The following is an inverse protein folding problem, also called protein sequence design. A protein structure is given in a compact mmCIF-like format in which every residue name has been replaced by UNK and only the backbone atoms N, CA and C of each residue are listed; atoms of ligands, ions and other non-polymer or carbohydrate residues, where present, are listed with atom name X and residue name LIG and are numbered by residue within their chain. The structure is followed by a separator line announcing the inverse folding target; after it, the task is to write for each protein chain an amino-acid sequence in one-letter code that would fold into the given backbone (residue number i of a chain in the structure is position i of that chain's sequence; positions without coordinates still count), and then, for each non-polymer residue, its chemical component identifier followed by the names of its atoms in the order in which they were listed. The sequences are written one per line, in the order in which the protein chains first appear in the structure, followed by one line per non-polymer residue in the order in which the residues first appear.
data_IF_708993733855
#
_entry.id   IF_708993733855
#
_cell.length_a   1.000
_cell.length_b   1.000
_cell.length_c   1.000
_cell.angle_alpha   90.00
_cell.angle_beta   90.00
_cell.angle_gamma   90.00
#
_symmetry.space_group_name_H-M   'P 1'
#
loop_
_entity.id
_entity.type
_entity.pdbx_description
1 polymer ?
#
# COMPACT_ATOMS: atom_id res chain seq x y z
N UNK A 1 -20.68 -34.56 10.06
CA UNK A 1 -20.69 -34.26 8.77
C UNK A 1 -20.87 -32.76 8.05
N UNK A 2 -21.49 -31.66 9.11
CA UNK A 2 -21.76 -30.38 8.88
C UNK A 2 -20.22 -29.31 8.77
N UNK A 3 -19.36 -30.01 9.37
CA UNK A 3 -17.91 -29.73 9.34
C UNK A 3 -17.12 -29.83 7.83
N UNK A 4 -17.62 -30.83 7.21
CA UNK A 4 -16.77 -30.67 6.03
C UNK A 4 -17.42 -30.03 4.78
N UNK A 5 -18.68 -30.00 4.78
CA UNK A 5 -19.66 -29.13 3.94
C UNK A 5 -18.57 -27.88 3.82
N UNK A 6 -18.25 -27.28 4.72
CA UNK A 6 -17.90 -25.56 5.41
C UNK A 6 -17.06 -25.58 4.28
N UNK A 7 -16.04 -27.06 4.70
CA UNK A 7 -14.48 -26.84 4.34
C UNK A 7 -14.37 -26.87 2.63
N UNK A 8 -15.30 -27.71 2.39
CA UNK A 8 -15.24 -27.83 0.84
C UNK A 8 -15.85 -26.82 -0.59
N UNK A 9 -16.93 -26.06 0.42
CA UNK A 9 -17.46 -24.73 0.15
C UNK A 9 -15.99 -23.05 -0.03
N UNK A 10 -15.44 -23.67 1.22
CA UNK A 10 -14.38 -22.38 1.59
C UNK A 10 -13.37 -22.48 -0.14
N UNK A 11 -12.98 -23.55 -0.29
CA UNK A 11 -12.19 -24.53 -1.01
C UNK A 11 -12.89 -23.93 -2.31
N UNK A 12 -13.61 -24.44 -2.71
CA UNK A 12 -14.08 -24.44 -4.05
C UNK A 12 -14.45 -22.94 -4.66
N UNK A 13 -14.85 -21.76 -3.74
CA UNK A 13 -15.17 -20.39 -4.09
C UNK A 13 -13.44 -19.95 -4.30
N UNK A 14 -12.68 -19.95 -3.90
CA UNK A 14 -11.21 -19.77 -4.28
C UNK A 14 -10.61 -20.12 -5.40
N UNK A 15 -11.00 -21.25 -5.83
CA UNK A 15 -10.51 -22.63 -6.63
C UNK A 15 -11.48 -21.78 -8.42
N UNK A 16 -12.42 -21.36 -8.06
CA UNK A 16 -13.51 -21.28 -9.51
C UNK A 16 -13.01 -19.76 -9.59
N UNK A 17 -12.39 -18.77 -8.92
CA UNK A 17 -12.30 -17.47 -9.16
C UNK A 17 -10.81 -17.44 -10.23
N UNK A 18 -9.69 -18.49 -9.42
CA UNK A 18 -8.64 -18.25 -9.59
C UNK A 18 -8.66 -19.16 -11.35
N UNK A 19 -9.75 -20.77 -11.20
CA UNK A 19 -9.91 -21.50 -12.69
C UNK A 19 -10.28 -20.78 -13.75
N UNK A 20 -11.10 -19.32 -13.61
CA UNK A 20 -11.71 -18.61 -14.10
C UNK A 20 -10.97 -17.76 -14.87
N UNK A 21 -9.82 -17.24 -14.17
CA UNK A 21 -8.59 -16.13 -14.19
C UNK A 21 -7.40 -17.32 -15.18
N UNK A 22 -7.54 -18.38 -15.06
CA UNK A 22 -6.49 -19.61 -15.66
C UNK A 22 -6.87 -19.69 -16.68
N UNK A 23 -8.27 -20.56 -16.84
CA UNK A 23 -9.13 -21.19 -17.98
C UNK A 23 -8.70 -20.02 -18.99
N UNK A 24 -9.39 -18.92 -19.34
CA UNK A 24 -9.73 -17.94 -19.94
C UNK A 24 -9.00 -16.77 -20.89
N UNK A 25 -7.77 -16.62 -20.28
CA UNK A 25 -6.89 -15.76 -21.60
C UNK A 25 -7.99 -14.42 -21.75
N UNK A 26 -9.16 -14.35 -21.19
CA UNK A 26 -10.11 -13.11 -21.84
C UNK A 26 -10.49 -12.20 -20.95
N UNK A 27 -10.14 -10.98 -21.30
CA UNK A 27 -10.72 -10.39 -20.05
C UNK A 27 -12.33 -10.56 -19.92
N UNK A 28 -12.84 -10.24 -19.01
CA UNK A 28 -14.35 -10.51 -18.57
C UNK A 28 -15.40 -9.09 -19.14
N UNK A 29 -15.96 -8.96 -19.62
CA UNK A 29 -16.99 -8.87 -20.61
C UNK A 29 -17.41 -7.87 -19.56
N UNK A 30 -17.85 -6.50 -19.90
CA UNK A 30 -18.71 -5.40 -19.11
C UNK A 30 -19.51 -5.67 -18.07
N UNK A 31 -20.69 -7.00 -18.50
CA UNK A 31 -21.49 -7.59 -17.44
C UNK A 31 -20.58 -8.64 -16.83
N UNK A 32 -19.80 -9.59 -17.07
CA UNK A 32 -18.95 -10.03 -16.19
C UNK A 32 -18.30 -9.38 -15.18
N UNK A 33 -17.97 -7.91 -15.36
CA UNK A 33 -17.19 -7.78 -14.40
C UNK A 33 -18.33 -6.51 -13.67
N UNK A 34 -19.55 -6.40 -14.10
CA UNK A 34 -20.58 -5.89 -13.07
C UNK A 34 -21.26 -7.07 -12.51
N UNK A 35 -21.49 -8.33 -12.52
CA UNK A 35 -21.69 -9.03 -12.23
C UNK A 35 -20.63 -9.74 -10.89
N UNK A 36 -19.40 -9.78 -11.34
CA UNK A 36 -18.68 -10.06 -10.40
C UNK A 36 -18.13 -8.99 -9.37
N UNK A 37 -18.44 -7.54 -9.65
CA UNK A 37 -18.64 -6.54 -8.56
C UNK A 37 -19.56 -7.13 -7.53
N UNK A 38 -20.61 -7.37 -7.79
CA UNK A 38 -22.21 -7.92 -7.02
C UNK A 38 -21.72 -9.07 -6.30
N UNK A 39 -21.25 -10.02 -7.01
CA UNK A 39 -20.94 -11.45 -5.99
C UNK A 39 -20.14 -11.34 -5.08
N UNK A 40 -18.88 -10.48 -5.24
CA UNK A 40 -18.11 -10.17 -4.26
C UNK A 40 -18.48 -9.30 -3.22
N UNK A 41 -19.75 -8.57 -3.33
CA UNK A 41 -20.31 -7.66 -2.27
C UNK A 41 -21.31 -8.63 -1.69
N UNK A 42 -22.08 -9.26 -1.84
CA UNK A 42 -22.75 -10.52 -1.52
C UNK A 42 -21.65 -11.69 -0.45
N UNK A 43 -20.43 -11.95 -1.05
CA UNK A 43 -19.59 -12.89 -0.41
C UNK A 43 -18.98 -12.12 1.00
N UNK A 44 -18.70 -10.42 0.55
CA UNK A 44 -18.46 -9.95 2.07
C UNK A 44 -19.38 -9.64 2.80
N UNK A 45 -20.92 -9.40 2.78
CA UNK A 45 -21.83 -9.43 3.66
C UNK A 45 -21.85 -10.60 4.12
N UNK A 46 -21.69 -12.11 3.94
CA UNK A 46 -21.37 -12.74 4.27
C UNK A 46 -20.67 -13.36 5.29
N UNK A 47 -19.67 -12.79 4.65
CA UNK A 47 -18.06 -12.73 5.68
C UNK A 47 -18.56 -11.97 6.84
N UNK A 48 -19.09 -10.55 6.47
CA UNK A 48 -19.25 -9.66 7.76
C UNK A 48 -20.45 -10.33 8.58
N UNK A 49 -21.30 -11.18 8.67
CA UNK A 49 -22.60 -11.58 9.11
C UNK A 49 -22.05 -12.92 10.22
N UNK A 50 -21.11 -13.63 9.55
CA UNK A 50 -20.13 -14.55 10.49
C UNK A 50 -18.90 -13.47 11.27
N UNK A 51 -18.31 -12.75 11.27
CA UNK A 51 -17.65 -12.28 11.61
C UNK A 51 -18.71 -11.15 13.06
N UNK A 52 -19.58 -11.21 12.57
CA UNK A 52 -20.59 -10.08 13.80
C UNK A 52 -21.06 -11.77 14.98
N UNK A 53 -21.14 -12.81 14.47
CA UNK A 53 -21.31 -13.99 15.70
C UNK A 53 -20.35 -14.18 16.04
N UNK A 54 -18.90 -14.05 15.62
CA UNK A 54 -17.88 -14.25 16.23
C UNK A 54 -17.51 -13.07 17.18
N UNK A 55 -17.89 -11.82 17.05
CA UNK A 55 -17.62 -10.78 17.65
C UNK A 55 -18.45 -10.71 19.57
N UNK A 56 -20.05 -11.66 19.42
CA UNK A 56 -20.36 -11.67 20.13
C UNK A 56 -19.80 -12.72 20.94
N UNK A 57 -19.49 -13.74 20.46
CA UNK A 57 -18.97 -15.16 21.54
C UNK A 57 -17.08 -14.77 21.70
N UNK A 58 -16.75 -13.31 21.82
CA UNK A 58 -15.94 -12.68 22.80
C UNK A 58 -14.69 -12.80 21.27
N UNK A 59 -13.44 -12.25 21.52
CA UNK A 59 -12.17 -12.16 20.46
C UNK A 59 -11.16 -13.14 20.72
N UNK A 60 -11.66 -14.35 20.76
CA UNK A 60 -10.80 -15.71 21.39
C UNK A 60 -10.42 -16.34 19.40
N UNK A 61 -11.04 -15.53 18.80
CA UNK A 61 -10.17 -15.68 17.24
C UNK A 61 -11.04 -15.19 16.16
N UNK A 62 -10.29 -15.43 14.75
CA UNK A 62 -10.67 -14.48 13.79
C UNK A 62 -9.94 -14.27 12.93
N UNK A 63 -10.19 -14.38 11.46
CA UNK A 63 -9.34 -13.68 10.42
C UNK A 63 -9.70 -12.00 10.63
N UNK A 64 -8.13 -11.70 9.82
CA UNK A 64 -8.02 -10.50 9.66
C UNK A 64 -6.76 -9.80 8.32
N UNK A 65 -8.21 -9.80 7.54
CA UNK A 65 -7.44 -9.03 6.07
C UNK A 65 -6.52 -8.01 6.01
N UNK A 66 -5.51 -7.95 5.79
CA UNK A 66 -4.64 -6.20 6.02
C UNK A 66 -4.17 -6.00 4.54
N UNK A 67 -4.48 -4.97 3.59
CA UNK A 67 -4.22 -4.37 2.86
C UNK A 67 -3.13 -3.32 3.31
N UNK A 68 -1.87 -3.13 2.65
CA UNK A 68 -1.44 -2.02 2.78
C UNK A 68 -0.11 -1.64 1.72
N UNK A 69 -0.27 -0.49 1.57
CA UNK A 69 0.86 0.13 0.09
C UNK A 69 2.31 -0.05 0.89
N UNK A 70 2.84 -0.06 -0.63
CA UNK A 70 4.46 -0.93 -0.29
C UNK A 70 4.65 -0.18 0.83
N UNK A 71 5.29 1.12 0.79
CA UNK A 71 5.89 1.84 2.19
C UNK A 71 5.33 1.85 3.52
N UNK A 72 4.21 1.37 3.49
CA UNK A 72 3.64 1.41 5.08
C UNK A 72 3.88 -0.28 5.30
N UNK A 73 3.67 -0.85 4.54
CA UNK A 73 3.87 -2.62 4.48
C UNK A 73 5.04 -3.00 4.61
N UNK A 74 5.89 -2.74 3.95
CA UNK A 74 7.59 -3.29 4.87
C UNK A 74 7.84 -2.29 5.76
N UNK A 75 8.06 -1.26 5.67
CA UNK A 75 8.81 -0.27 6.92
C UNK A 75 8.20 0.00 8.29
N UNK A 76 6.98 0.26 7.89
CA UNK A 76 5.81 0.93 8.98
C UNK A 76 5.29 0.11 10.03
N UNK A 77 3.78 -0.67 9.21
CA UNK A 77 3.58 -1.75 9.67
C UNK A 77 3.87 -2.65 10.53
N UNK A 78 5.12 -3.66 10.33
CA UNK A 78 5.47 -4.74 10.31
C UNK A 78 5.86 -4.95 11.99
N UNK A 79 6.53 -3.69 12.96
CA UNK A 79 6.15 -3.41 14.11
C UNK A 79 5.24 -3.64 14.96
N UNK A 80 4.06 -3.01 14.18
CA UNK A 80 2.91 -2.73 14.80
C UNK A 80 1.56 -4.27 15.02
N UNK A 81 2.35 -4.93 13.69
CA UNK A 81 1.50 -6.15 13.28
C UNK A 81 1.82 -7.22 14.39
N UNK A 82 3.39 -7.32 14.87
CA UNK A 82 3.84 -8.21 15.42
C UNK A 82 3.86 -7.76 17.27
N UNK A 83 3.17 -6.58 17.58
CA UNK A 83 3.34 -6.19 18.30
C UNK A 83 1.39 -6.79 18.94
N UNK A 84 0.68 -6.15 18.01
CA UNK A 84 -0.55 -6.67 17.58
C UNK A 84 -0.64 -8.02 17.91
N UNK A 85 -0.26 -9.23 16.83
CA UNK A 85 0.18 -10.62 17.44
C UNK A 85 0.17 -11.03 18.69
N UNK A 86 1.20 -10.23 19.73
CA UNK A 86 1.26 -11.05 20.29
C UNK A 86 0.09 -10.77 21.67
N UNK A 87 0.05 -9.63 21.43
CA UNK A 87 -1.92 -9.47 22.26
C UNK A 87 -2.67 -9.85 22.47
N UNK A 88 -3.31 -10.52 20.75
CA UNK A 88 -4.18 -11.60 20.61
C UNK A 88 -3.71 -12.44 19.33
N UNK A 89 -2.85 -13.10 20.15
CA UNK A 89 -2.74 -14.28 19.23
C UNK A 89 -4.22 -15.79 18.62
N UNK A 90 -4.75 -15.28 19.38
CA UNK A 90 -5.95 -16.14 18.21
C UNK A 90 -6.80 -15.29 16.93
N UNK A 91 -6.11 -14.17 16.50
CA UNK A 91 -6.29 -13.53 15.34
C UNK A 91 -5.37 -13.85 14.50
N UNK A 92 -5.62 -14.41 13.60
CA UNK A 92 -5.20 -14.93 12.01
C UNK A 92 -5.07 -13.38 11.56
N UNK A 93 -3.84 -12.91 11.47
CA UNK A 93 -3.68 -11.65 10.28
C UNK A 93 -2.94 -12.38 9.23
N UNK A 94 -3.56 -11.70 7.68
CA UNK A 94 -3.37 -11.71 6.94
C UNK A 94 -3.00 -10.54 5.93
N UNK A 95 -1.17 -10.07 5.69
CA UNK A 95 -0.75 -8.66 4.83
C UNK A 95 -0.82 -9.13 3.45
N UNK A 96 -1.36 -8.41 2.85
CA UNK A 96 -1.88 -7.95 1.23
C UNK A 96 -0.75 -6.34 1.18
N UNK A 97 0.12 -6.91 -0.25
CA UNK A 97 1.06 -5.56 -0.28
C UNK A 97 0.47 -5.42 -1.34
N UNK A 98 0.33 -4.26 -1.92
CA UNK A 98 0.11 -3.68 -3.11
C UNK A 98 0.78 -1.96 -3.27
N UNK A 99 0.16 -1.19 -4.49
CA UNK A 99 -0.04 0.66 -4.41
C UNK A 99 -0.97 0.68 -3.80
N UNK A 100 -0.91 2.71 -3.70
CA UNK A 100 -2.25 2.86 -2.73
C UNK A 100 -3.59 3.04 -3.59
N UNK A 101 -3.92 2.95 -4.69
CA UNK A 101 -4.75 2.63 -5.47
C UNK A 101 -5.50 1.08 -5.44
N UNK A 102 -4.53 0.11 -5.62
CA UNK A 102 -5.36 -1.27 -5.35
C UNK A 102 -5.59 -1.33 -3.72
N UNK A 103 -5.24 -1.09 -3.07
CA UNK A 103 -5.31 -1.13 -1.94
C UNK A 103 -6.55 -0.14 -0.89
N UNK A 104 -6.94 0.71 -1.87
CA UNK A 104 -8.01 1.54 -1.73
C UNK A 104 -9.19 0.55 -2.61
N UNK A 105 -9.18 -0.06 -3.49
CA UNK A 105 -9.65 -0.66 -4.33
C UNK A 105 -10.07 -2.42 -3.55
N UNK A 106 -9.20 -2.40 -3.08
CA UNK A 106 -9.26 -3.84 -2.19
C UNK A 106 -10.06 -3.91 -0.84
N UNK A 107 -9.77 -2.73 -0.25
CA UNK A 107 -11.08 -2.42 1.07
C UNK A 107 -12.28 -2.43 0.35
N UNK A 108 -12.35 -0.90 -0.51
CA UNK A 108 -13.48 -0.96 -1.30
C UNK A 108 -14.81 -2.48 -1.67
N UNK A 109 -13.72 -2.93 -2.51
CA UNK A 109 -14.43 -4.32 -2.62
C UNK A 109 -14.40 -5.15 -1.94
N UNK A 110 -14.23 -4.91 -0.37
CA UNK A 110 -14.21 -6.35 0.39
C UNK A 110 -13.20 -7.13 0.36
N UNK A 111 -11.74 -7.10 -0.12
CA UNK A 111 -10.96 -8.12 -0.31
C UNK A 111 -10.23 -7.85 0.71
N UNK A 112 -10.06 -6.63 1.39
CA UNK A 112 -9.74 -6.27 2.69
C UNK A 112 -10.56 -5.80 3.39
N UNK A 113 -10.15 -6.26 4.89
CA UNK A 113 -10.84 -5.72 5.97
C UNK A 113 -10.62 -4.20 6.33
N UNK A 114 -9.28 -3.94 6.45
CA UNK A 114 -8.70 -1.99 6.55
C UNK A 114 -7.59 -2.01 5.34
N UNK A 115 -7.13 -0.87 5.29
CA UNK A 115 -5.84 -0.47 4.44
C UNK A 115 -4.93 0.34 5.11
N UNK A 116 -3.83 0.41 4.85
CA UNK A 116 -3.48 1.57 5.47
C UNK A 116 -2.29 1.61 3.70
N UNK A 117 -2.37 3.14 3.84
CA UNK A 117 -1.77 3.69 2.74
C UNK A 117 -0.92 4.92 2.69
N UNK A 118 -0.10 5.68 2.32
CA UNK A 118 0.55 6.67 1.94
C UNK A 118 -0.40 7.55 0.94
N UNK A 119 -0.55 8.74 1.41
CA UNK A 119 -1.30 10.02 0.57
C UNK A 119 -2.52 10.07 0.66
N UNK A 120 -3.00 11.40 0.39
CA UNK A 120 -4.54 11.26 0.29
C UNK A 120 -5.06 10.17 -0.80
N UNK A 121 -6.39 10.04 -0.40
CA UNK A 121 -7.31 9.23 -1.76
C UNK A 121 -8.47 9.76 -1.29
N UNK A 122 -9.32 9.99 -2.64
CA UNK A 122 -11.03 10.49 -2.34
C UNK A 122 -11.77 9.57 -2.94
N UNK A 123 -12.09 9.03 -1.71
CA UNK A 123 -13.04 7.45 -2.32
C UNK A 123 -14.40 8.17 -1.37
N UNK A 124 -15.65 7.94 -2.20
CA UNK A 124 -17.12 8.43 -0.94
C UNK A 124 -17.06 7.33 -0.61
N UNK A 125 -16.80 5.89 -0.67
CA UNK A 125 -17.21 4.89 -0.26
C UNK A 125 -16.65 4.37 1.23
N UNK A 126 -15.25 5.28 1.04
CA UNK A 126 -13.97 4.64 2.40
C UNK A 126 -14.05 5.87 3.29
N UNK A 127 -13.56 5.71 4.38
CA UNK A 127 -13.78 6.25 5.74
C UNK A 127 -12.10 6.36 5.91
N UNK A 128 -10.81 7.34 5.41
CA UNK A 128 -9.84 7.61 6.22
C UNK A 128 -9.59 7.90 7.31
N UNK A 129 -8.51 7.91 7.96
CA UNK A 129 -8.21 8.07 9.22
C UNK A 129 -6.28 8.62 9.25
N UNK A 130 -5.95 9.68 9.06
CA UNK A 130 -4.96 9.84 9.75
C UNK A 130 -4.33 9.38 10.66
N UNK A 131 -2.54 8.33 10.55
CA UNK A 131 -2.41 7.84 11.82
C UNK A 131 -0.92 7.90 12.46
N UNK A 132 -0.33 8.57 11.03
CA UNK A 132 0.93 8.80 10.87
C UNK A 132 1.91 9.25 9.73
N UNK A 133 2.92 9.82 9.34
CA UNK A 133 4.10 9.76 8.44
C UNK A 133 4.89 9.82 8.08
N UNK A 134 5.44 9.99 7.02
CA UNK A 134 6.94 10.58 6.61
C UNK A 134 7.02 11.09 5.62
N UNK A 135 8.15 11.53 5.28
CA UNK A 135 8.71 12.40 3.82
C UNK A 135 9.21 11.52 2.56
N UNK A 136 9.21 12.57 1.62
CA UNK A 136 9.42 11.91 0.43
C UNK A 136 10.59 12.98 -0.08
N UNK A 137 11.66 12.14 -0.38
CA UNK A 137 13.02 12.43 -0.47
C UNK A 137 13.54 12.42 -1.87
N UNK A 138 14.57 12.90 -2.53
CA UNK A 138 15.44 12.40 -3.81
C UNK A 138 16.25 11.73 -3.10
N UNK A 139 16.73 11.00 -4.07
CA UNK A 139 18.24 10.20 -3.70
C UNK A 139 18.65 9.96 -5.01
N UNK A 140 19.82 9.38 -5.14
CA UNK A 140 21.20 9.16 -6.40
C UNK A 140 22.41 8.35 -5.99
N UNK A 141 22.71 7.52 -7.07
CA UNK A 141 23.77 6.76 -6.20
C UNK A 141 25.16 7.64 -6.30
N UNK A 142 25.98 6.51 -5.86
CA UNK A 142 27.29 7.43 -5.31
C UNK A 142 27.60 7.70 -6.95
N UNK A 143 27.48 7.46 -8.07
CA UNK A 143 28.82 7.33 -9.18
C UNK A 143 27.57 8.88 -9.79
N UNK A 144 26.47 9.19 -9.31
CA UNK A 144 25.53 10.11 -9.82
C UNK A 144 26.16 11.66 -10.01
N UNK A 145 26.48 12.01 -10.88
CA UNK A 145 27.43 13.82 -11.22
C UNK A 145 26.53 14.35 -9.74
N UNK A 146 25.41 14.47 -9.33
CA UNK A 146 24.93 15.69 -8.00
C UNK A 146 25.18 14.77 -6.66
N UNK A 147 25.21 13.60 -6.27
CA UNK A 147 25.88 12.97 -5.52
C UNK A 147 26.35 13.76 -3.91
N UNK A 148 27.74 14.34 -4.49
CA UNK A 148 28.78 15.19 -3.51
C UNK A 148 28.28 16.83 -3.73
N UNK A 149 27.44 16.94 -4.72
CA UNK A 149 27.57 18.81 -5.12
C UNK A 149 26.32 19.18 -3.52
N UNK A 150 27.35 20.18 -3.30
CA UNK A 150 26.79 21.20 -1.94
C UNK A 150 25.57 21.88 -2.39
N UNK A 151 25.76 22.70 -3.66
CA UNK A 151 24.00 23.01 -4.55
C UNK A 151 23.93 22.82 -5.82
N UNK A 152 22.51 22.58 -5.99
CA UNK A 152 22.19 21.55 -6.89
C UNK A 152 22.27 22.64 -8.37
N UNK A 153 22.55 22.57 -9.73
CA UNK A 153 22.22 23.40 -10.58
C UNK A 153 20.54 23.95 -10.96
N UNK A 154 20.40 25.18 -11.09
CA UNK A 154 19.42 25.65 -11.61
C UNK A 154 18.60 24.31 -12.94
N UNK A 155 17.09 23.75 -12.15
CA UNK A 155 16.45 23.13 -13.27
C UNK A 155 16.75 22.17 -13.19
N UNK A 156 17.79 21.60 -11.93
CA UNK A 156 18.32 19.75 -11.97
C UNK A 156 17.44 18.83 -12.08
N UNK A 157 16.80 19.12 -11.98
CA UNK A 157 14.82 18.07 -11.90
C UNK A 157 14.76 17.96 -13.73
N UNK A 158 15.29 18.13 -14.49
CA UNK A 158 14.97 18.32 -15.87
C UNK A 158 16.51 17.90 -16.84
N UNK A 159 17.66 18.10 -15.59
CA UNK A 159 18.56 17.51 -15.65
C UNK A 159 19.47 15.78 -15.93
N UNK A 160 18.06 15.33 -15.38
CA UNK A 160 18.55 14.24 -14.30
C UNK A 160 17.98 13.00 -14.91
N UNK A 161 18.33 11.68 -15.71
CA UNK A 161 17.33 10.90 -15.88
C UNK A 161 16.44 10.31 -14.23
N UNK A 162 15.51 10.17 -14.40
CA UNK A 162 14.66 9.38 -13.23
C UNK A 162 14.12 7.56 -13.02
N UNK A 163 14.18 7.28 -12.24
CA UNK A 163 13.66 6.15 -11.53
C UNK A 163 12.22 6.47 -10.63
N UNK A 164 10.67 5.62 -11.47
CA UNK A 164 9.83 6.58 -11.11
C UNK A 164 8.90 5.03 -10.56
N UNK A 165 8.17 5.12 -9.57
CA UNK A 165 7.16 4.17 -9.14
C UNK A 165 5.78 4.32 -10.32
N UNK A 166 4.90 3.29 -10.13
CA UNK A 166 4.07 2.69 -11.31
C UNK A 166 2.93 3.80 -10.80
N UNK A 167 1.92 4.30 -11.83
CA UNK A 167 0.66 4.47 -11.72
C UNK A 167 -0.25 4.26 -10.92
N UNK A 168 -0.47 4.29 -9.72
CA UNK A 168 -1.73 4.41 -8.84
C UNK A 168 -1.04 4.46 -7.71
N UNK A 169 0.68 4.39 -7.23
CA UNK A 169 1.72 4.63 -6.25
C UNK A 169 1.18 5.99 -5.64
N UNK A 170 1.02 6.19 -4.00
CA UNK A 170 1.18 6.91 -3.55
C UNK A 170 1.81 7.79 -3.67
N UNK A 171 3.11 7.37 -3.90
CA UNK A 171 4.92 7.80 -3.80
C UNK A 171 4.59 8.67 -5.14
N UNK A 172 4.54 8.30 -6.23
CA UNK A 172 4.50 8.67 -7.94
C UNK A 172 3.38 10.20 -7.48
N UNK A 173 2.07 10.01 -6.72
CA UNK A 173 1.13 10.84 -6.94
C UNK A 173 1.80 11.62 -5.71
N UNK A 174 2.46 11.74 -5.03
CA UNK A 174 3.01 12.93 -4.23
C UNK A 174 4.16 13.24 -5.03
N UNK A 175 5.33 12.82 -5.65
CA UNK A 175 5.90 13.93 -6.58
C UNK A 175 5.69 14.72 -7.77
N UNK A 176 4.38 13.83 -8.11
CA UNK A 176 3.74 14.62 -9.23
C UNK A 176 3.03 15.89 -8.69
N UNK A 177 2.41 15.84 -7.52
CA UNK A 177 2.16 17.13 -6.96
C UNK A 177 3.28 17.96 -6.58
N UNK A 178 4.34 17.42 -6.46
CA UNK A 178 5.52 18.13 -5.62
C UNK A 178 6.10 19.05 -6.81
N UNK A 179 6.41 18.13 -8.40
CA UNK A 179 6.74 18.80 -9.18
C UNK A 179 5.63 19.68 -9.65
N UNK A 180 4.40 19.57 -10.06
CA UNK A 180 3.41 20.25 -10.31
C UNK A 180 3.79 21.85 -9.15
N UNK A 181 3.92 22.06 -8.02
CA UNK A 181 4.18 23.05 -6.81
C UNK A 181 5.78 23.74 -7.13
N UNK A 182 6.16 22.72 -8.38
CA UNK A 182 7.73 23.64 -8.66
C UNK A 182 7.21 24.14 -10.26
N UNK A 183 6.03 24.13 -10.65
CA UNK A 183 5.67 24.69 -11.98
C UNK A 183 6.25 23.45 -12.77
N UNK A 184 6.25 22.06 -12.90
CA UNK A 184 6.89 20.93 -13.91
C UNK A 184 5.95 19.80 -13.58
N UNK A 185 5.58 19.00 -15.16
CA UNK A 185 5.05 18.10 -14.89
C UNK A 185 6.02 17.13 -14.90
N UNK A 186 5.73 15.45 -14.92
CA UNK A 186 5.89 14.51 -15.18
C UNK A 186 6.94 14.49 -16.75
N UNK A 187 6.00 14.53 -17.57
CA UNK A 187 6.72 14.63 -19.04
C UNK A 187 7.48 15.79 -19.42
N UNK A 188 7.87 16.69 -18.18
CA UNK A 188 9.10 17.64 -18.48
C UNK A 188 10.51 16.95 -17.90
N UNK A 189 10.23 15.14 -17.68
CA UNK A 189 11.10 14.93 -16.72
C UNK A 189 11.65 13.25 -17.81
N UNK A 190 13.32 12.78 -17.61
CA UNK A 190 13.69 11.85 -18.38
C UNK A 190 13.62 10.87 -17.89
N UNK A 191 12.23 10.24 -17.61
CA UNK A 191 11.82 8.81 -17.15
C UNK A 191 12.68 7.53 -17.47
N UNK A 192 13.08 7.23 -17.35
CA UNK A 192 14.09 5.74 -17.77
C UNK A 192 12.75 4.66 -17.80
N UNK A 193 12.73 4.85 -16.26
CA UNK A 193 12.64 2.90 -16.14
C UNK A 193 11.10 3.70 -14.99
N UNK A 194 10.52 2.54 -14.84
CA UNK A 194 9.14 2.61 -14.02
C UNK A 194 9.16 1.54 -13.18
N UNK A 195 8.74 1.40 -12.19
CA UNK A 195 8.92 -0.11 -11.29
C UNK A 195 7.88 0.19 -10.38
N UNK A 196 7.73 -1.26 -10.00
CA UNK A 196 6.14 -1.44 -9.02
C UNK A 196 6.38 -1.56 -7.87
N UNK A 197 8.63 -2.13 -7.30
CA UNK A 197 8.87 -2.12 -6.26
C UNK A 197 9.68 -1.04 -5.62
N UNK A 198 9.25 -0.38 -4.53
CA UNK A 198 10.60 0.48 -3.53
C UNK A 198 12.01 -0.26 -3.57
N UNK A 199 12.12 -1.40 -3.60
CA UNK A 199 13.49 -2.30 -3.09
C UNK A 199 14.42 -2.37 -4.54
N UNK A 200 12.78 -2.22 -5.75
CA UNK A 200 14.06 -2.85 -7.15
C UNK A 200 14.38 -1.17 -7.75
N UNK A 201 13.46 -0.01 -7.22
CA UNK A 201 14.18 1.14 -7.54
C UNK A 201 15.47 1.61 -6.19
N UNK A 202 15.01 1.00 -5.22
CA UNK A 202 16.56 1.54 -4.31
C UNK A 202 17.57 0.79 -5.18
N UNK A 203 17.24 -0.29 -5.10
CA UNK A 203 18.95 -0.97 -5.97
C UNK A 203 19.07 -0.45 -7.44
N UNK A 204 18.36 -0.04 -8.10
CA UNK A 204 18.82 0.08 -9.20
C UNK A 204 19.34 1.70 -9.34
N UNK A 205 18.93 2.47 -8.46
CA UNK A 205 19.44 3.77 -7.88
C UNK A 205 20.99 3.54 -7.52
N UNK A 206 20.87 2.07 -6.35
CA UNK A 206 22.43 2.51 -5.73
C UNK A 206 23.26 2.24 -6.99
N UNK A 207 22.87 1.70 -7.91
CA UNK A 207 23.98 0.93 -8.97
C UNK A 207 23.96 2.13 -10.15
N UNK A 208 23.48 2.78 -10.29
CA UNK A 208 22.72 3.40 -11.23
C UNK A 208 23.22 5.09 -11.50
N UNK A 209 22.76 5.84 -12.82
CA UNK A 209 23.24 7.20 -12.72
C UNK A 209 21.08 8.04 -12.64
N UNK A 210 20.47 7.33 -12.06
CA UNK A 210 19.47 7.68 -12.22
C UNK A 210 19.10 9.07 -10.71
N UNK A 211 18.27 9.64 -10.48
CA UNK A 211 17.51 10.19 -9.53
C UNK A 211 15.73 9.33 -9.13
N UNK A 212 15.48 9.55 -8.13
CA UNK A 212 14.20 9.08 -7.71
C UNK A 212 14.11 9.95 -6.64
N UNK A 213 12.39 10.06 -6.66
CA UNK A 213 11.81 10.29 -5.49
C UNK A 213 11.40 9.28 -4.51
N UNK A 214 11.71 9.10 -3.44
CA UNK A 214 11.37 7.98 -2.68
C UNK A 214 10.72 8.07 -0.98
N UNK A 215 10.45 7.46 -0.18
CA UNK A 215 9.90 7.71 1.19
C UNK A 215 11.78 7.67 1.88
N UNK A 216 11.82 8.62 2.73
CA UNK A 216 13.12 8.93 3.30
C UNK A 216 13.08 6.73 4.48
N UNK A 217 11.83 6.66 4.69
CA UNK A 217 11.91 5.29 5.79
C UNK A 217 12.49 4.45 4.90
N UNK A 218 12.40 4.16 3.04
CA UNK A 218 12.90 3.39 2.24
C UNK A 218 14.49 3.32 1.96
N UNK A 219 14.88 4.43 2.07
CA UNK A 219 16.84 5.03 2.06
C UNK A 219 17.12 5.03 3.23
N UNK A 220 16.71 5.55 4.39
CA UNK A 220 17.69 5.63 5.34
C UNK A 220 18.72 4.82 5.75
N UNK A 221 18.47 3.11 5.79
CA UNK A 221 19.82 2.55 5.77
C UNK A 221 20.75 2.93 4.81
N UNK A 222 20.49 3.02 4.08
CA UNK A 222 21.42 3.13 2.29
C UNK A 222 22.25 4.01 2.43
N UNK A 223 21.33 5.53 2.93
CA UNK A 223 22.36 6.97 3.19
C UNK A 223 22.66 6.71 4.16
N UNK A 224 22.37 6.33 5.31
CA UNK A 224 23.86 5.92 6.56
C UNK A 224 24.83 4.88 6.18
N UNK A 225 24.45 4.14 4.97
CA UNK A 225 25.71 3.16 4.76
C UNK A 225 26.65 3.96 3.30
N UNK A 226 26.08 5.24 3.08
CA UNK A 226 26.78 5.86 1.94
C UNK A 226 27.00 5.27 0.47
N UNK A 227 25.21 4.43 0.40
CA UNK A 227 25.19 3.79 -0.77
C UNK A 227 24.09 4.79 -1.34
N UNK A 228 23.11 5.39 -0.53
CA UNK A 228 22.45 6.31 -1.66
C UNK A 228 23.00 7.99 -0.95
N UNK A 229 22.67 8.73 -1.61
CA UNK A 229 22.81 10.15 -1.32
C UNK A 229 21.73 10.97 -2.06
N UNK A 230 20.97 11.67 -0.27
CA UNK A 230 20.03 12.58 -0.43
C UNK A 230 20.57 14.17 -0.97
N UNK A 231 19.55 14.64 -2.30
CA UNK A 231 20.81 15.59 -3.20
C UNK A 231 19.81 16.91 -2.91
N UNK A 232 18.47 16.85 -2.10
CA UNK A 232 17.55 17.63 -1.91
C UNK A 232 17.31 17.22 -0.46
N UNK A 233 16.23 18.46 0.29
CA UNK A 233 15.98 18.18 1.26
C UNK A 233 14.06 17.52 1.66
N UNK A 234 13.70 17.93 2.18
CA UNK A 234 12.56 17.38 2.07
C UNK A 234 11.58 17.91 1.28
N UNK A 235 11.31 16.89 -0.17
CA UNK A 235 10.40 17.08 -0.96
C UNK A 235 8.89 17.55 -0.79
N UNK A 236 8.28 16.52 0.20
CA UNK A 236 7.57 16.99 0.89
C UNK A 236 6.49 15.94 1.83
N UNK A 237 5.96 16.05 2.94
CA UNK A 237 5.87 15.26 3.88
C UNK A 237 4.51 14.46 3.81
N UNK A 238 4.54 13.42 4.06
CA UNK A 238 3.20 12.66 3.65
C UNK A 238 2.58 12.60 5.06
N UNK A 239 1.10 12.26 5.18
CA UNK A 239 0.36 11.27 5.64
C UNK A 239 0.05 9.70 5.19
N UNK A 240 0.32 9.17 6.43
CA UNK A 240 -0.16 7.45 6.63
C UNK A 240 -1.86 7.44 7.13
N UNK A 241 -2.86 7.09 6.27
CA UNK A 241 -3.85 6.43 6.62
C UNK A 241 -4.34 5.48 6.82
N UNK A 242 -5.18 5.04 7.61
CA UNK A 242 -6.30 3.60 7.78
C UNK A 242 -7.24 4.00 7.04
N UNK A 243 -7.34 2.93 6.19
CA UNK A 243 -8.93 3.09 5.56
C UNK A 243 -10.39 1.44 5.76
N UNK A 244 -10.66 2.13 5.77
CA UNK A 244 -12.27 1.14 6.11
C UNK A 244 -13.28 1.43 5.27
N UNK A 245 -14.35 0.54 4.89
CA UNK A 245 -15.60 0.60 4.30
C UNK A 245 -16.24 1.57 5.02
N UNK A 246 -16.82 2.61 4.49
CA UNK A 246 -17.83 3.56 5.65
C UNK A 246 -18.77 2.07 6.31
N UNK A 247 -19.52 1.94 5.27
CA UNK A 247 -20.99 0.97 5.51
C UNK A 247 -20.93 -0.29 6.81
N UNK A 248 -19.11 -0.92 6.57
CA UNK A 248 -19.02 -2.16 7.21
C UNK A 248 -19.07 -2.23 8.60
N UNK A 249 -19.20 -3.26 9.28
CA UNK A 249 -19.44 -3.09 10.70
C UNK A 249 -17.67 -3.60 11.41
N UNK A 250 -17.25 -2.48 11.72
CA UNK A 250 -15.86 -2.34 12.91
C UNK A 250 -16.31 -3.61 13.80
N UNK A 251 -14.80 -5.05 13.71
CA UNK A 251 -14.85 -5.95 13.97
C UNK A 251 -14.04 -5.71 15.19
N UNK A 252 -14.55 -6.26 16.02
CA UNK A 252 -13.66 -6.29 17.47
C UNK A 252 -11.95 -6.30 17.30
N UNK A 253 -11.59 -6.69 16.55
CA UNK A 253 -10.20 -7.41 15.76
C UNK A 253 -9.47 -6.15 15.21
N UNK A 254 -10.51 -5.49 13.95
CA UNK A 254 -10.21 -4.11 13.64
C UNK A 254 -10.22 -3.21 14.49
N UNK A 255 -11.04 -2.76 15.37
CA UNK A 255 -11.15 -1.15 16.77
C UNK A 255 -9.09 -1.85 17.73
N UNK A 256 -9.05 -3.28 17.74
CA UNK A 256 -8.42 -3.22 18.64
C UNK A 256 -6.95 -3.14 17.71
N UNK A 257 -6.58 -3.72 16.48
CA UNK A 257 -5.53 -3.64 15.74
C UNK A 257 -5.73 -1.86 15.57
N UNK A 258 -6.46 -0.96 15.47
CA UNK A 258 -6.43 0.29 14.96
C UNK A 258 -5.98 1.10 16.39
N UNK A 259 -6.30 0.88 17.71
CA UNK A 259 -6.00 0.98 18.88
C UNK A 259 -4.51 0.98 19.14
N UNK A 260 -4.35 -0.22 18.96
CA UNK A 260 -2.76 -0.94 19.15
C UNK A 260 -1.67 0.31 17.76
N UNK A 261 -2.18 0.09 17.02
CA UNK A 261 -1.28 1.02 16.08
C UNK A 261 -1.22 2.75 16.00
N UNK A 262 -2.47 2.83 17.21
CA UNK A 262 -2.49 4.53 17.12
C UNK A 262 -1.44 4.91 18.71
N UNK A 263 -1.77 3.46 19.08
CA UNK A 263 -0.45 3.59 20.85
C UNK A 263 0.61 3.39 20.31
N UNK A 264 0.90 3.17 19.52
CA UNK A 264 2.67 2.51 19.03
C UNK A 264 3.18 4.11 18.67
N UNK A 265 3.26 5.31 19.24
CA UNK A 265 4.19 6.19 19.05
C UNK A 265 5.60 6.30 19.76
#
# INVERSE_FOLDING_TARGET
MMAFAVLAHQRLGLRIGQILDALLGTDLTHTGRSFLSEARAVLARARNAKQTLRDIAGLKGGKLVVAASQTVANYWLPSRLQAFQAAYPGVDVSLRIANTERVAADVRESLADIGFIEGDIDDGALAARRIDGDALVVVVGPRHPFAKLRKLPAGWMTQTPWILREPGSGTRAMFELALRRRGLRLADLAVQLELTSNEAIRTAVESGLCATAISDLVVEKSIAAGTLFRIEGELAKRSFYFLRHKERHVSKAEAALLASVAAAK
#
